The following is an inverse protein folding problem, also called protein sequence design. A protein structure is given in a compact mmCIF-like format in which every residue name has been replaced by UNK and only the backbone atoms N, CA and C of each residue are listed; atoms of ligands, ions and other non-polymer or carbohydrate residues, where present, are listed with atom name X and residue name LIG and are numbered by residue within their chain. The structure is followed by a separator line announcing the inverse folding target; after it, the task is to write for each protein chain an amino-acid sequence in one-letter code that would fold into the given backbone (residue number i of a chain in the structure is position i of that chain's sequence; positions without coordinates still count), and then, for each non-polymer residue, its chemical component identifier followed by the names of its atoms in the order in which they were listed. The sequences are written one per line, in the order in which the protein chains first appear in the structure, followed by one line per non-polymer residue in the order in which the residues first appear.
data_IF_846175830355
#
_entry.id   IF_846175830355
#
_cell.length_a   1.000
_cell.length_b   1.000
_cell.length_c   1.000
_cell.angle_alpha   90.00
_cell.angle_beta   90.00
_cell.angle_gamma   90.00
#
_symmetry.space_group_name_H-M   'P 1'
#
loop_
_entity.id
_entity.type
_entity.pdbx_description
1 polymer ?
#
# COMPACT_ATOMS: atom_id res chain seq x y z
N UNK A 1 -45.89 -37.68 52.27
CA UNK A 1 -44.61 -37.23 52.45
C UNK A 1 -42.85 -37.78 52.27
N UNK A 2 -42.85 -37.76 50.87
CA UNK A 2 -41.81 -38.60 50.85
C UNK A 2 -40.48 -37.20 51.16
N UNK A 3 -39.51 -37.66 51.39
CA UNK A 3 -38.18 -36.72 51.79
C UNK A 3 -37.42 -36.87 50.44
N UNK A 4 -37.59 -35.84 49.44
CA UNK A 4 -35.88 -36.21 48.29
C UNK A 4 -34.62 -35.92 48.92
N UNK A 5 -34.25 -36.86 49.31
CA UNK A 5 -32.62 -36.99 49.52
C UNK A 5 -32.03 -35.77 48.09
N UNK A 6 -30.94 -35.22 49.02
CA UNK A 6 -30.33 -34.16 48.21
C UNK A 6 -29.48 -35.08 47.13
N UNK A 7 -29.80 -35.01 45.88
CA UNK A 7 -29.29 -35.40 45.18
C UNK A 7 -27.85 -34.86 44.54
N UNK A 8 -27.22 -35.68 45.11
CA UNK A 8 -25.51 -35.40 44.55
C UNK A 8 -25.22 -35.34 43.23
N UNK A 9 -24.92 -33.97 42.97
CA UNK A 9 -24.59 -33.25 41.69
C UNK A 9 -22.95 -34.19 41.63
N UNK A 10 -22.82 -35.06 40.76
CA UNK A 10 -21.95 -36.02 40.03
C UNK A 10 -21.05 -34.63 39.53
N UNK A 11 -19.84 -33.86 39.85
CA UNK A 11 -19.32 -33.40 39.18
C UNK A 11 -18.86 -33.50 37.82
N UNK A 12 -19.81 -32.29 36.99
CA UNK A 12 -19.33 -32.75 35.40
C UNK A 12 -18.11 -33.13 35.04
N UNK A 13 -17.70 -33.55 34.66
CA UNK A 13 -15.96 -33.79 34.40
C UNK A 13 -15.74 -33.05 32.93
N UNK A 14 -15.87 -31.99 33.01
CA UNK A 14 -15.84 -30.84 32.04
C UNK A 14 -14.62 -31.04 31.20
N UNK A 15 -14.87 -32.03 29.63
CA UNK A 15 -14.10 -32.37 28.84
C UNK A 15 -12.99 -31.33 28.55
N UNK A 16 -12.14 -32.30 28.15
CA UNK A 16 -10.70 -31.01 27.76
C UNK A 16 -10.96 -30.66 26.58
N UNK A 17 -12.05 -31.02 25.34
CA UNK A 17 -12.80 -30.42 24.27
C UNK A 17 -12.91 -29.37 24.39
N UNK A 18 -13.95 -29.16 25.65
CA UNK A 18 -15.22 -28.44 25.83
C UNK A 18 -14.04 -26.75 26.50
N UNK A 19 -12.82 -27.21 27.45
CA UNK A 19 -11.64 -26.51 27.76
C UNK A 19 -11.05 -25.40 26.54
N UNK A 20 -10.97 -26.58 25.30
CA UNK A 20 -10.25 -25.40 24.55
C UNK A 20 -10.74 -25.29 23.33
N UNK A 21 -12.43 -25.44 23.23
CA UNK A 21 -13.33 -24.46 22.71
C UNK A 21 -13.56 -23.54 23.30
N UNK A 22 -13.99 -23.23 24.45
CA UNK A 22 -13.86 -22.25 25.65
C UNK A 22 -12.58 -21.24 25.25
N UNK A 23 -11.33 -21.52 25.60
CA UNK A 23 -9.94 -20.81 24.80
C UNK A 23 -10.43 -20.42 23.84
N UNK A 24 -10.53 -21.22 22.52
CA UNK A 24 -10.36 -20.69 21.31
C UNK A 24 -11.69 -19.25 21.05
N UNK A 25 -12.64 -20.12 21.79
CA UNK A 25 -13.77 -18.61 22.01
C UNK A 25 -13.27 -17.76 22.38
N UNK A 26 -12.55 -17.71 23.22
CA UNK A 26 -12.09 -16.35 24.52
C UNK A 26 -11.43 -15.73 23.38
N UNK A 27 -9.91 -16.20 22.92
CA UNK A 27 -8.41 -15.90 22.13
C UNK A 27 -9.70 -15.36 20.61
N UNK A 28 -11.24 -15.35 20.36
CA UNK A 28 -11.40 -14.80 19.26
C UNK A 28 -12.29 -13.30 19.66
N UNK A 29 -13.10 -14.22 20.11
CA UNK A 29 -14.19 -13.20 20.81
C UNK A 29 -13.69 -11.97 21.25
N UNK A 30 -12.08 -11.87 22.29
CA UNK A 30 -12.27 -11.11 23.09
C UNK A 30 -11.44 -10.05 22.08
N UNK A 31 -10.98 -10.16 21.27
CA UNK A 31 -10.07 -9.04 20.56
C UNK A 31 -10.96 -8.11 19.47
N UNK A 32 -11.90 -9.23 19.11
CA UNK A 32 -13.30 -8.57 18.48
C UNK A 32 -14.08 -7.67 18.45
N UNK A 33 -14.54 -8.10 20.32
CA UNK A 33 -15.34 -7.14 21.14
C UNK A 33 -14.41 -6.00 21.20
N UNK A 34 -13.37 -6.05 21.97
CA UNK A 34 -12.62 -4.79 22.03
C UNK A 34 -12.17 -3.73 20.79
N UNK A 35 -11.93 -4.18 19.35
CA UNK A 35 -12.08 -3.81 18.41
C UNK A 35 -13.60 -3.15 17.95
N UNK A 36 -14.78 -4.50 17.99
CA UNK A 36 -16.04 -3.27 18.25
C UNK A 36 -16.25 -1.90 19.21
N UNK A 37 -15.96 -2.25 20.43
CA UNK A 37 -15.83 -1.17 21.34
C UNK A 37 -15.05 -0.17 21.02
N UNK A 38 -13.82 -0.24 20.29
CA UNK A 38 -13.08 1.10 20.13
C UNK A 38 -13.81 1.81 19.10
N UNK A 39 -14.35 0.87 17.69
CA UNK A 39 -14.87 1.27 16.38
C UNK A 39 -16.19 2.08 17.27
N UNK A 40 -16.84 2.28 18.18
CA UNK A 40 -18.01 3.06 18.58
C UNK A 40 -17.58 4.23 19.50
N UNK A 41 -16.26 3.89 20.39
CA UNK A 41 -15.53 4.91 21.11
C UNK A 41 -15.50 6.02 20.10
N UNK A 42 -14.38 5.38 18.94
CA UNK A 42 -13.76 6.64 17.75
C UNK A 42 -15.32 7.51 17.04
N UNK A 43 -16.01 6.40 16.35
CA UNK A 43 -17.64 7.34 16.27
C UNK A 43 -18.10 8.13 16.73
N UNK A 44 -18.45 8.11 18.53
CA UNK A 44 -18.54 8.69 18.99
C UNK A 44 -17.87 10.36 19.06
N UNK A 45 -16.16 10.34 19.42
CA UNK A 45 -15.41 11.03 19.34
C UNK A 45 -15.28 12.08 17.97
N UNK A 46 -15.45 11.22 16.73
CA UNK A 46 -16.05 12.11 15.78
C UNK A 46 -17.16 12.88 15.52
N UNK A 47 -18.32 12.44 15.75
CA UNK A 47 -19.69 12.98 16.28
C UNK A 47 -19.40 14.18 17.13
N UNK A 48 -18.80 14.16 18.53
CA UNK A 48 -18.03 15.49 19.04
C UNK A 48 -17.87 16.07 18.67
N UNK A 49 -16.59 15.75 17.60
CA UNK A 49 -15.48 16.85 17.06
C UNK A 49 -16.24 17.65 16.00
N UNK A 50 -17.00 16.75 15.62
CA UNK A 50 -17.97 17.76 14.29
C UNK A 50 -19.04 18.57 14.58
N UNK A 51 -19.48 18.26 15.47
CA UNK A 51 -20.71 18.83 16.66
C UNK A 51 -19.86 20.11 17.12
N UNK A 52 -18.60 19.85 18.10
CA UNK A 52 -18.00 21.42 18.23
C UNK A 52 -17.80 22.11 17.12
N UNK A 53 -16.91 21.57 16.09
CA UNK A 53 -17.12 22.58 15.32
C UNK A 53 -17.97 23.05 14.18
N UNK A 54 -19.12 22.68 14.44
CA UNK A 54 -20.66 23.07 14.04
C UNK A 54 -20.80 24.14 14.92
N UNK A 55 -20.79 23.98 16.20
CA UNK A 55 -20.93 25.06 17.03
C UNK A 55 -20.16 26.34 17.29
N UNK A 56 -18.39 25.79 17.41
CA UNK A 56 -17.83 26.95 17.85
C UNK A 56 -16.93 27.48 16.77
N UNK A 57 -17.31 26.69 15.33
CA UNK A 57 -16.70 27.87 14.07
C UNK A 57 -17.91 28.11 13.48
N UNK A 58 -18.78 27.36 12.80
CA UNK A 58 -19.65 27.59 12.01
C UNK A 58 -20.36 28.59 11.98
N UNK A 59 -20.98 29.12 13.33
CA UNK A 59 -21.65 30.18 14.20
C UNK A 59 -21.03 31.17 14.01
N UNK A 60 -19.79 31.55 14.88
CA UNK A 60 -19.63 32.71 14.78
C UNK A 60 -19.02 33.11 12.65
N UNK A 61 -19.08 32.35 11.81
CA UNK A 61 -18.58 32.50 10.96
C UNK A 61 -20.09 32.98 9.82
N UNK A 62 -21.39 32.31 9.76
CA UNK A 62 -22.20 32.73 9.48
C UNK A 62 -22.81 33.94 10.43
N UNK A 63 -22.62 34.65 11.54
CA UNK A 63 -23.22 35.55 11.90
C UNK A 63 -22.38 36.66 11.30
N UNK A 64 -21.06 36.58 11.27
CA UNK A 64 -19.79 37.79 10.91
C UNK A 64 -20.11 37.61 8.78
N UNK A 65 -20.51 36.50 8.21
CA UNK A 65 -21.16 36.59 7.28
C UNK A 65 -22.08 37.13 6.56
N UNK A 66 -23.51 37.19 7.45
CA UNK A 66 -24.68 37.60 7.86
C UNK A 66 -24.25 39.39 8.05
N UNK A 67 -23.89 39.60 9.02
CA UNK A 67 -23.52 41.16 9.44
C UNK A 67 -22.69 41.84 8.42
N UNK A 68 -21.97 41.32 7.17
CA UNK A 68 -20.40 42.04 6.66
C UNK A 68 -21.26 41.87 5.44
N UNK A 69 -21.99 40.89 4.91
CA UNK A 69 -22.97 40.81 3.27
C UNK A 69 -24.05 40.80 3.60
N UNK A 70 -24.73 39.95 4.35
CA UNK A 70 -26.26 40.50 4.54
C UNK A 70 -27.19 41.70 4.67
N UNK A 71 -26.58 42.09 5.41
CA UNK A 71 -26.57 43.23 5.98
C UNK A 71 -26.41 44.67 5.17
N UNK A 72 -25.42 45.22 4.09
CA UNK A 72 -25.29 45.89 3.83
C UNK A 72 -25.81 45.84 1.98
N UNK A 73 -25.80 44.35 1.85
CA UNK A 73 -26.70 44.00 0.57
C UNK A 73 -28.39 44.62 1.33
N UNK A 74 -28.78 44.08 2.04
CA UNK A 74 -30.13 44.36 2.35
C UNK A 74 -30.26 45.72 2.60
N UNK A 75 -29.23 46.50 3.43
CA UNK A 75 -29.49 48.12 2.92
C UNK A 75 -29.55 48.54 1.72
N UNK A 76 -29.05 48.42 0.78
CA UNK A 76 -29.11 48.86 -0.69
C UNK A 76 -30.25 48.59 -0.72
N UNK A 77 -30.84 47.13 -0.74
CA UNK A 77 -31.93 47.02 -1.63
C UNK A 77 -33.05 47.72 -0.98
N UNK A 78 -32.80 47.61 0.53
CA UNK A 78 -34.16 48.22 1.13
C UNK A 78 -34.37 50.01 0.70
N UNK A 79 -33.32 50.68 0.90
CA UNK A 79 -33.08 51.75 0.37
C UNK A 79 -33.64 52.47 -0.89
N UNK A 80 -32.60 51.58 -1.89
CA UNK A 80 -32.54 51.73 -2.91
C UNK A 80 -33.80 51.49 -3.80
N UNK A 81 -34.13 50.39 -3.47
CA UNK A 81 -35.51 49.77 -3.97
C UNK A 81 -36.98 50.22 -3.45
N UNK A 82 -36.87 50.32 -2.31
CA UNK A 82 -38.06 51.25 -1.86
C UNK A 82 -38.31 52.33 -2.12
N UNK A 83 -36.81 53.56 -2.28
CA UNK A 83 -37.19 55.31 -2.78
C UNK A 83 -37.47 55.15 -4.27
N UNK A 84 -37.22 53.86 -4.83
CA UNK A 84 -37.74 53.78 -6.47
C UNK A 84 -38.72 53.41 -6.40
N UNK A 85 -39.25 52.47 -5.89
CA UNK A 85 -40.93 51.80 -5.89
C UNK A 85 -41.79 53.05 -5.23
N UNK A 86 -41.28 53.58 -3.65
CA UNK A 86 -42.60 54.92 -3.43
C UNK A 86 -42.81 55.73 -4.46
N UNK A 87 -41.29 56.15 -5.04
CA UNK A 87 -41.48 57.23 -6.11
C UNK A 87 -42.58 57.12 -7.38
N UNK A 88 -42.38 56.05 -7.65
CA UNK A 88 -43.03 55.53 -8.62
C UNK A 88 -44.57 55.26 -8.63
N UNK A 89 -44.74 54.77 -6.91
CA UNK A 89 -45.77 54.41 -6.74
C UNK A 89 -47.17 55.62 -6.44
N UNK A 90 -45.86 56.74 -6.23
CA UNK A 90 -46.88 58.31 -6.05
C UNK A 90 -46.99 59.15 -7.04
N UNK A 91 -45.88 58.59 -7.90
CA UNK A 91 -46.12 59.23 -9.41
C UNK A 91 -47.50 58.28 -10.35
N UNK A 92 -46.97 57.38 -9.81
CA UNK A 92 -47.77 56.21 -10.68
C UNK A 92 -49.84 56.48 -10.27
N UNK A 93 -49.85 56.73 -9.10
CA UNK A 93 -50.95 57.10 -8.38
C UNK A 93 -51.80 58.57 -9.34
N UNK A 94 -51.15 59.29 -9.40
CA UNK A 94 -52.18 60.19 -10.18
C UNK A 94 -51.75 60.32 -11.70
N UNK A 95 -51.08 59.42 -11.94
CA UNK A 95 -51.05 59.00 -13.50
C UNK A 95 -51.45 57.60 -14.21
N UNK A 96 -52.66 56.70 -13.12
CA UNK A 96 -52.61 55.41 -13.07
C UNK A 96 -52.84 55.11 -13.95
N UNK A 97 -53.93 55.60 -15.18
CA UNK A 97 -54.38 54.85 -16.27
C UNK A 97 -53.41 54.83 -17.58
N UNK A 98 -52.59 55.57 -17.74
CA UNK A 98 -51.72 56.13 -18.79
C UNK A 98 -50.04 55.46 -18.36
N UNK A 99 -49.75 55.50 -16.90
CA UNK A 99 -48.71 55.04 -15.79
C UNK A 99 -48.81 53.49 -16.30
N UNK A 100 -49.91 52.78 -15.98
CA UNK A 100 -49.80 51.07 -16.09
C UNK A 100 -49.31 51.15 -17.48
N UNK A 101 -50.01 51.24 -18.56
CA UNK A 101 -49.50 50.99 -20.25
C UNK A 101 -47.87 51.07 -20.27
N UNK A 102 -47.83 52.79 -20.23
CA UNK A 102 -46.32 52.79 -20.37
C UNK A 102 -45.41 52.31 -19.44
N UNK A 103 -45.58 51.79 -17.90
CA UNK A 103 -45.22 51.36 -17.35
C UNK A 103 -44.52 49.62 -17.43
N UNK A 104 -45.62 49.09 -17.98
CA UNK A 104 -45.91 47.60 -18.37
C UNK A 104 -45.56 47.29 -19.91
N UNK A 105 -45.27 48.19 -20.72
CA UNK A 105 -44.64 48.71 -21.77
C UNK A 105 -42.85 48.70 -22.22
N UNK A 106 -42.70 49.84 -21.07
CA UNK A 106 -41.41 50.09 -21.16
C UNK A 106 -40.52 49.45 -19.85
N UNK A 107 -41.16 49.36 -19.21
CA UNK A 107 -40.29 48.80 -17.69
C UNK A 107 -40.21 46.91 -18.14
N UNK A 108 -41.07 46.33 -18.52
CA UNK A 108 -40.83 45.26 -19.16
C UNK A 108 -39.50 44.94 -20.07
N UNK A 109 -39.25 45.61 -21.06
CA UNK A 109 -38.31 45.24 -21.72
C UNK A 109 -36.61 45.86 -20.84
N UNK A 110 -36.77 46.93 -20.16
CA UNK A 110 -35.83 48.18 -19.43
C UNK A 110 -35.15 46.97 -18.05
N UNK A 111 -36.46 46.05 -17.53
CA UNK A 111 -36.08 45.52 -16.46
C UNK A 111 -35.27 44.32 -16.48
N UNK A 112 -35.78 44.09 -17.71
CA UNK A 112 -34.90 42.72 -18.21
C UNK A 112 -33.68 43.27 -18.85
N UNK A 113 -33.22 44.24 -19.83
CA UNK A 113 -32.12 44.68 -20.21
C UNK A 113 -31.38 44.97 -18.70
N UNK A 114 -32.03 45.93 -17.51
CA UNK A 114 -30.84 46.02 -16.90
C UNK A 114 -30.83 44.82 -15.45
N UNK A 115 -31.67 43.97 -15.60
CA UNK A 115 -31.44 42.80 -14.76
C UNK A 115 -30.39 42.37 -15.91
N UNK A 116 -30.34 42.00 -17.33
CA UNK A 116 -29.23 41.24 -18.11
C UNK A 116 -27.72 42.00 -17.90
N UNK A 117 -28.12 43.47 -17.92
CA UNK A 117 -26.78 43.75 -18.00
C UNK A 117 -25.95 43.99 -16.39
N UNK A 118 -26.65 44.28 -15.69
CA UNK A 118 -26.42 43.87 -14.23
C UNK A 118 -25.90 42.50 -13.85
N UNK A 119 -26.61 41.77 -14.02
CA UNK A 119 -26.07 39.74 -14.21
C UNK A 119 -25.18 39.98 -15.02
N UNK A 120 -24.85 40.00 -16.48
CA UNK A 120 -23.31 40.41 -17.23
C UNK A 120 -22.69 40.89 -16.83
N UNK A 121 -22.68 41.70 -15.80
CA UNK A 121 -21.30 43.06 -16.64
C UNK A 121 -21.05 43.59 -14.49
N UNK A 122 -21.79 42.78 -13.54
CA UNK A 122 -21.62 43.12 -11.96
C UNK A 122 -21.59 41.65 -11.49
N UNK A 123 -22.58 41.00 -11.62
CA UNK A 123 -23.14 40.05 -10.97
C UNK A 123 -22.57 38.29 -10.88
N UNK A 124 -22.12 38.59 -12.06
CA UNK A 124 -21.29 36.63 -13.21
C UNK A 124 -19.98 37.11 -13.03
N UNK A 125 -19.50 38.26 -13.07
CA UNK A 125 -18.29 38.41 -12.56
C UNK A 125 -17.70 38.28 -11.43
N UNK A 126 -18.37 39.55 -10.41
CA UNK A 126 -18.02 39.22 -9.18
C UNK A 126 -18.21 37.74 -8.45
N UNK A 127 -19.67 37.30 -8.50
CA UNK A 127 -19.55 35.93 -8.43
C UNK A 127 -18.10 34.60 -8.67
N UNK A 128 -17.67 34.94 -9.88
CA UNK A 128 -16.74 34.13 -10.34
C UNK A 128 -16.01 34.54 -9.52
N UNK A 129 -15.30 35.92 -9.62
CA UNK A 129 -13.71 36.11 -8.79
C UNK A 129 -14.06 35.90 -7.44
N UNK A 130 -15.38 36.16 -6.76
CA UNK A 130 -15.44 35.53 -5.23
C UNK A 130 -15.13 34.37 -4.67
N UNK A 131 -15.86 33.29 -5.95
CA UNK A 131 -15.94 32.01 -6.01
C UNK A 131 -14.40 31.33 -6.17
N UNK A 132 -13.81 32.13 -7.50
CA UNK A 132 -12.13 31.93 -7.34
C UNK A 132 -10.76 32.41 -6.33
N UNK A 133 -11.35 33.85 -5.73
CA UNK A 133 -10.33 34.40 -5.44
C UNK A 133 -10.57 34.12 -3.56
N UNK A 134 -11.77 33.82 -2.79
CA UNK A 134 -11.99 33.59 -1.90
C UNK A 134 -12.31 32.43 -1.15
N UNK A 135 -13.31 31.35 -2.62
CA UNK A 135 -13.77 30.28 -1.81
C UNK A 135 -12.90 28.96 -2.65
N UNK A 136 -11.73 29.23 -3.38
CA UNK A 136 -11.03 28.26 -3.75
C UNK A 136 -9.72 28.08 -2.68
N UNK A 137 -9.15 29.83 -2.26
CA UNK A 137 -8.57 29.36 -1.24
C UNK A 137 -8.59 28.43 0.47
N UNK A 138 -10.00 29.01 0.28
CA UNK A 138 -10.63 28.38 1.69
C UNK A 138 -11.07 26.99 1.54
N UNK A 139 -11.35 26.52 0.58
CA UNK A 139 -11.89 25.24 0.04
C UNK A 139 -10.29 24.37 0.36
N UNK A 140 -8.88 25.34 -0.27
CA UNK A 140 -7.93 24.53 -0.48
C UNK A 140 -7.32 24.37 1.13
N UNK A 141 -7.22 25.08 1.82
CA UNK A 141 -7.16 25.53 3.11
C UNK A 141 -7.47 24.23 3.78
N UNK A 142 -8.54 24.42 3.84
CA UNK A 142 -9.83 23.03 4.46
C UNK A 142 -9.48 21.83 3.57
N UNK A 143 -8.89 21.43 2.44
CA UNK A 143 -8.48 20.29 1.99
C UNK A 143 -7.18 19.80 2.33
N UNK A 144 -6.37 20.73 2.46
CA UNK A 144 -4.76 20.47 3.27
C UNK A 144 -4.81 20.34 4.81
N UNK A 145 -6.09 21.42 5.14
CA UNK A 145 -5.72 21.03 6.90
C UNK A 145 -6.59 19.85 7.56
N UNK A 146 -7.39 19.43 6.78
CA UNK A 146 -8.80 18.99 7.38
C UNK A 146 -8.61 17.64 7.00
N UNK A 147 -9.25 17.78 5.26
CA UNK A 147 -9.27 16.12 4.75
C UNK A 147 -7.95 15.66 4.81
N UNK A 148 -6.99 16.09 4.14
CA UNK A 148 -5.45 15.37 3.83
C UNK A 148 -4.91 14.85 5.23
N UNK A 149 -5.18 14.98 6.73
CA UNK A 149 -5.04 14.85 8.01
C UNK A 149 -6.02 13.75 8.28
N UNK A 150 -7.52 13.69 7.80
CA UNK A 150 -8.46 12.66 8.39
C UNK A 150 -8.08 11.30 7.20
N UNK A 151 -8.02 11.66 5.56
CA UNK A 151 -7.27 10.69 5.04
C UNK A 151 -6.14 9.71 5.56
N UNK A 152 -5.06 10.99 5.76
CA UNK A 152 -3.90 9.86 6.57
C UNK A 152 -4.15 9.19 7.34
N UNK A 153 -4.90 9.66 8.51
CA UNK A 153 -5.31 8.86 9.95
C UNK A 153 -6.51 7.82 9.63
N UNK A 154 -7.32 7.74 8.52
CA UNK A 154 -7.77 6.91 7.98
C UNK A 154 -7.29 5.69 7.09
N UNK A 155 -5.78 5.98 6.55
CA UNK A 155 -4.74 4.84 5.67
C UNK A 155 -4.35 4.58 6.64
N UNK A 156 -3.82 5.45 7.93
CA UNK A 156 -3.00 4.47 9.33
C UNK A 156 -3.56 3.61 9.73
N UNK A 157 -5.35 3.76 9.99
CA UNK A 157 -5.90 2.80 10.92
C UNK A 157 -6.09 2.04 9.99
N UNK A 158 -6.20 1.76 8.49
CA UNK A 158 -6.81 0.79 7.55
C UNK A 158 -4.98 -0.06 7.52
N UNK A 159 -4.02 0.67 7.61
CA UNK A 159 -3.05 0.01 7.32
C UNK A 159 -2.50 -0.41 8.86
N UNK A 160 -2.76 0.04 9.77
CA UNK A 160 -2.74 -0.52 10.87
C UNK A 160 -3.73 -2.15 11.27
N UNK A 161 -4.87 -2.33 11.18
CA UNK A 161 -5.83 -2.80 10.70
C UNK A 161 -5.30 -4.58 9.84
N UNK A 162 -4.93 -3.97 9.22
CA UNK A 162 -4.38 -4.85 7.78
C UNK A 162 -3.39 -5.83 8.16
N UNK A 163 -2.08 -5.06 8.71
CA UNK A 163 -0.92 -5.63 9.25
C UNK A 163 -1.36 -6.20 10.78
N UNK A 164 -2.08 -5.38 11.73
CA UNK A 164 -2.34 -6.38 13.16
C UNK A 164 -3.16 -7.52 12.93
N UNK A 165 -4.20 -7.22 11.90
CA UNK A 165 -5.03 -8.45 11.64
C UNK A 165 -4.85 -9.42 10.37
N UNK A 166 -4.03 -9.21 9.37
CA UNK A 166 -3.43 -10.26 8.86
C UNK A 166 -2.03 -10.45 8.75
N UNK A 167 -0.93 -9.62 8.96
CA UNK A 167 -0.07 -10.06 9.35
C UNK A 167 0.48 -10.40 10.20
N UNK A 168 0.31 -9.87 11.29
CA UNK A 168 0.55 -10.89 12.53
C UNK A 168 0.02 -12.03 12.89
N UNK A 169 -1.03 -12.43 12.91
CA UNK A 169 -1.77 -13.87 12.92
C UNK A 169 -0.95 -14.76 12.12
N UNK A 170 -0.74 -14.18 10.71
CA UNK A 170 -0.20 -14.96 9.76
C UNK A 170 1.73 -15.09 10.14
N UNK A 171 2.67 -14.52 10.89
CA UNK A 171 4.00 -14.32 11.41
C UNK A 171 4.00 -15.25 12.15
N UNK A 172 2.92 -15.34 13.32
CA UNK A 172 2.38 -16.29 14.46
C UNK A 172 2.49 -18.08 13.87
N UNK A 173 1.47 -17.89 13.03
CA UNK A 173 1.05 -18.88 12.60
C UNK A 173 2.31 -19.51 11.62
N UNK A 174 3.61 -19.11 10.56
CA UNK A 174 4.08 -19.26 10.22
C UNK A 174 5.14 -19.82 11.21
N UNK A 175 5.33 -18.81 12.66
CA UNK A 175 6.17 -19.41 13.21
C UNK A 175 5.76 -20.62 13.88
N UNK A 176 4.77 -20.13 14.67
CA UNK A 176 4.43 -21.90 15.21
C UNK A 176 4.12 -22.97 14.66
N UNK A 177 3.44 -22.93 13.21
CA UNK A 177 3.42 -24.01 12.70
C UNK A 177 3.86 -24.22 11.72
N UNK A 178 4.32 -23.59 10.73
CA UNK A 178 5.18 -23.77 9.30
C UNK A 178 6.43 -23.89 9.22
N UNK A 179 7.60 -23.26 10.29
CA UNK A 179 8.53 -23.98 10.71
C UNK A 179 8.81 -24.76 11.61
N UNK A 180 8.04 -25.56 12.18
CA UNK A 180 8.13 -26.91 12.64
C UNK A 180 8.32 -27.55 11.84
N UNK A 181 7.41 -27.94 10.80
CA UNK A 181 6.97 -28.41 9.62
C UNK A 181 8.08 -28.30 8.85
N UNK A 182 8.18 -27.61 8.69
CA UNK A 182 9.82 -27.11 7.47
C UNK A 182 10.93 -27.35 8.09
N UNK A 183 11.42 -27.94 9.46
CA UNK A 183 12.34 -28.03 10.34
C UNK A 183 12.52 -29.62 10.60
N UNK A 184 11.06 -30.35 10.22
CA UNK A 184 11.19 -31.79 10.66
C UNK A 184 11.24 -32.31 8.86
N UNK A 185 10.71 -31.70 7.91
CA UNK A 185 10.78 -32.35 6.44
C UNK A 185 12.36 -31.35 6.44
N UNK A 186 13.06 -30.85 6.54
CA UNK A 186 14.33 -30.74 6.68
C UNK A 186 15.19 -31.37 6.76
N UNK A 187 15.08 -31.95 8.27
CA UNK A 187 15.94 -33.21 9.33
C UNK A 187 15.48 -34.33 8.46
N UNK A 188 13.95 -34.80 7.79
CA UNK A 188 13.82 -35.55 6.89
C UNK A 188 14.19 -35.94 5.60
N UNK A 189 14.76 -34.95 4.97
CA UNK A 189 15.57 -34.65 3.65
C UNK A 189 16.59 -34.99 3.64
N UNK A 190 17.05 -34.02 5.19
CA UNK A 190 18.68 -34.41 5.25
C UNK A 190 19.02 -35.96 5.27
N UNK A 191 18.44 -36.36 6.43
CA UNK A 191 18.49 -38.09 6.85
C UNK A 191 18.40 -39.04 5.45
N UNK A 192 17.10 -38.33 4.55
CA UNK A 192 17.36 -39.40 3.75
C UNK A 192 18.42 -38.85 2.77
N UNK A 193 19.22 -38.02 2.60
CA UNK A 193 19.97 -37.69 1.63
C UNK A 193 21.87 -38.34 2.18
N UNK A 194 21.72 -38.38 3.58
CA UNK A 194 22.93 -39.11 4.38
C UNK A 194 22.67 -40.50 3.96
N UNK A 195 21.64 -41.42 4.41
CA UNK A 195 21.02 -42.35 3.86
C UNK A 195 21.95 -42.42 2.76
N UNK A 196 20.81 -41.97 1.57
CA UNK A 196 21.29 -42.44 0.18
C UNK A 196 22.79 -42.29 -0.83
N UNK A 197 23.81 -41.02 0.29
CA UNK A 197 24.76 -41.07 0.08
C UNK A 197 25.44 -42.22 0.77
N UNK A 198 25.51 -42.61 1.77
CA UNK A 198 26.05 -43.79 2.40
C UNK A 198 26.31 -45.34 1.58
N UNK A 199 24.75 -45.44 1.09
CA UNK A 199 24.41 -46.67 0.60
C UNK A 199 24.86 -46.30 -0.87
N UNK A 200 24.71 -45.30 -1.90
CA UNK A 200 25.79 -44.95 -3.34
C UNK A 200 27.36 -45.60 -2.90
N UNK A 201 27.53 -45.04 -1.77
CA UNK A 201 29.31 -44.59 -0.96
C UNK A 201 29.75 -46.38 -1.26
N UNK A 202 28.44 -47.39 0.00
CA UNK A 202 29.31 -48.53 0.14
C UNK A 202 28.81 -49.32 -1.44
N UNK A 203 27.51 -48.84 -2.43
CA UNK A 203 27.28 -49.91 -3.11
C UNK A 203 28.03 -49.99 -4.23
N UNK A 204 28.51 -48.19 -4.77
CA UNK A 204 29.07 -48.44 -6.04
C UNK A 204 30.34 -47.49 -5.73
N UNK A 205 30.55 -46.77 -5.04
CA UNK A 205 31.93 -46.23 -4.88
C UNK A 205 33.15 -47.05 -4.17
N UNK A 206 32.51 -48.41 -3.42
CA UNK A 206 33.96 -49.09 -3.01
C UNK A 206 33.97 -49.90 -3.76
N UNK A 207 33.14 -50.80 -4.40
CA UNK A 207 33.25 -51.53 -5.24
C UNK A 207 34.46 -51.06 -6.90
N UNK A 208 33.74 -49.41 -6.82
CA UNK A 208 34.93 -48.78 -8.43
C UNK A 208 35.86 -48.94 -7.89
N UNK A 209 36.08 -48.05 -6.59
CA UNK A 209 37.69 -48.20 -6.04
C UNK A 209 38.22 -48.93 -5.28
N UNK A 210 37.77 -50.39 -5.13
CA UNK A 210 37.91 -51.77 -5.46
C UNK A 210 39.06 -52.27 -6.87
N UNK A 211 37.87 -51.94 -7.64
CA UNK A 211 38.27 -51.80 -9.42
C UNK A 211 39.12 -51.48 -9.39
N UNK A 212 38.86 -49.79 -9.34
CA UNK A 212 40.38 -49.04 -10.06
C UNK A 212 41.02 -49.19 -9.51
N UNK A 213 42.00 -49.69 -8.00
CA UNK A 213 43.12 -50.04 -7.38
C UNK A 213 43.26 -51.32 -8.16
N UNK A 214 42.65 -52.79 -8.09
CA UNK A 214 42.98 -53.91 -8.61
C UNK A 214 43.48 -54.09 -9.80
N UNK A 215 42.49 -53.51 -10.90
CA UNK A 215 42.34 -53.42 -12.37
C UNK A 215 42.70 -52.53 -13.09
N UNK A 216 42.56 -51.27 -13.24
CA UNK A 216 42.80 -49.91 -13.72
C UNK A 216 44.15 -49.15 -12.80
N UNK A 217 44.63 -49.25 -11.87
CA UNK A 217 45.92 -48.82 -11.87
C UNK A 217 47.25 -49.85 -12.19
N UNK A 218 46.92 -51.14 -12.34
CA UNK A 218 48.10 -51.93 -13.11
C UNK A 218 48.02 -51.65 -14.29
N UNK A 219 46.87 -51.60 -14.95
CA UNK A 219 46.56 -51.81 -16.56
C UNK A 219 47.55 -50.30 -16.76
N UNK A 220 47.09 -49.07 -16.05
CA UNK A 220 47.42 -48.00 -16.49
C UNK A 220 48.90 -47.59 -16.13
N UNK A 221 49.45 -48.09 -15.64
CA UNK A 221 50.78 -48.49 -15.16
C UNK A 221 51.79 -49.21 -16.33
N UNK A 222 51.02 -50.21 -16.81
CA UNK A 222 51.48 -50.70 -17.98
C UNK A 222 51.77 -50.04 -19.60
N UNK A 223 50.20 -49.31 -20.05
CA UNK A 223 50.15 -48.30 -20.72
C UNK A 223 51.27 -47.45 -20.55
N UNK A 224 51.31 -46.99 -19.55
CA UNK A 224 52.02 -45.70 -18.76
C UNK A 224 53.71 -46.31 -19.57
N UNK A 225 54.45 -47.16 -19.11
CA UNK A 225 55.35 -47.85 -19.03
C UNK A 225 55.56 -47.96 -20.46
N UNK A 226 54.66 -48.67 -21.46
CA UNK A 226 54.46 -48.90 -23.06
C UNK A 226 54.51 -47.47 -23.59
N UNK A 227 53.91 -46.86 -23.39
CA UNK A 227 53.90 -45.30 -23.64
C UNK A 227 54.84 -44.39 -23.81
N UNK A 228 55.76 -44.32 -22.38
CA UNK A 228 57.33 -43.98 -22.26
C UNK A 228 58.01 -44.76 -23.26
N UNK A 229 57.63 -45.92 -23.18
CA UNK A 229 58.99 -46.45 -24.18
C UNK A 229 58.71 -46.11 -25.68
N UNK A 230 57.79 -46.34 -26.08
CA UNK A 230 56.89 -46.48 -28.08
C UNK A 230 57.22 -44.83 -27.82
N UNK A 231 56.79 -43.64 -27.22
CA UNK A 231 56.20 -42.88 -28.17
C UNK A 231 57.15 -41.62 -27.29
N UNK A 232 57.14 -41.82 -25.77
CA UNK A 232 58.01 -40.36 -25.59
C UNK A 232 59.52 -40.58 -25.26
N UNK A 233 60.12 -41.88 -25.59
CA UNK A 233 61.68 -42.02 -25.90
C UNK A 233 62.14 -41.79 -27.34
N UNK A 234 60.99 -42.05 -28.52
CA UNK A 234 61.72 -41.46 -29.78
C UNK A 234 61.40 -40.22 -30.09
N UNK A 235 60.30 -40.10 -29.29
CA UNK A 235 59.69 -38.48 -29.67
C UNK A 235 61.04 -37.24 -28.88
N UNK A 236 61.49 -37.64 -27.97
CA UNK A 236 62.53 -37.37 -27.25
C UNK A 236 63.78 -37.04 -27.98
N UNK A 237 64.20 -37.91 -28.46
CA UNK A 237 65.17 -38.45 -29.39
C UNK A 237 65.13 -37.62 -31.06
N UNK A 238 64.05 -37.79 -31.15
CA UNK A 238 63.88 -36.99 -32.41
C UNK A 238 63.54 -35.34 -31.94
N UNK A 239 63.40 -34.85 -30.85
CA UNK A 239 63.25 -33.72 -30.27
C UNK A 239 65.02 -33.03 -30.08
N UNK A 240 65.27 -33.93 -29.29
CA UNK A 240 66.99 -33.80 -28.81
C UNK A 240 67.81 -33.41 -29.86
N UNK A 241 67.37 -34.12 -30.94
CA UNK A 241 68.55 -34.86 -31.75
C UNK A 241 68.45 -33.98 -33.60
N UNK A 242 67.25 -33.80 -33.08
CA UNK A 242 66.63 -33.25 -35.09
C UNK A 242 66.12 -32.03 -34.86
N UNK A 243 65.34 -31.29 -33.98
CA UNK A 243 64.36 -30.43 -33.72
C UNK A 243 65.79 -29.24 -33.10
N UNK A 244 66.01 -29.37 -32.06
CA UNK A 244 66.82 -28.74 -31.30
C UNK A 244 68.08 -28.31 -31.90
N UNK A 245 68.98 -28.53 -32.93
CA UNK A 245 69.72 -28.24 -33.38
C UNK A 245 69.26 -27.45 -34.93
N UNK A 246 68.08 -28.03 -35.52
CA UNK A 246 67.83 -27.33 -36.40
C UNK A 246 66.79 -25.69 -35.79
N UNK A 247 66.35 -25.95 -34.91
CA UNK A 247 66.10 -24.50 -33.90
C UNK A 247 67.07 -23.65 -33.71
N UNK A 248 68.47 -24.45 -33.24
CA UNK A 248 69.61 -23.34 -33.30
C UNK A 248 70.32 -22.75 -34.36
N UNK A 249 70.40 -23.68 -35.89
CA UNK A 249 70.66 -23.11 -36.57
C UNK A 249 69.74 -22.03 -37.61
N UNK A 250 68.44 -22.19 -37.49
CA UNK A 250 67.35 -21.35 -37.73
C UNK A 250 67.41 -20.11 -36.82
N UNK A 251 67.67 -20.02 -35.83
CA UNK A 251 67.88 -19.05 -35.11
C UNK A 251 68.88 -18.33 -35.53
N UNK A 252 70.12 -18.79 -35.09
CA UNK A 252 71.66 -18.30 -35.93
C UNK A 252 71.20 -17.52 -37.42
N UNK A 253 71.00 -18.12 -38.19
CA UNK A 253 70.25 -17.90 -39.83
C UNK A 253 69.37 -16.62 -39.59
N UNK A 254 68.42 -16.12 -38.86
CA UNK A 254 67.48 -14.95 -38.55
C UNK A 254 68.24 -13.86 -37.84
N UNK A 255 69.02 -14.30 -36.92
CA UNK A 255 70.27 -13.24 -36.78
C UNK A 255 71.25 -13.18 -37.39
N UNK A 256 71.62 -13.96 -38.20
CA UNK A 256 72.54 -12.99 -39.37
C UNK A 256 71.54 -12.15 -40.50
N UNK A 257 69.95 -12.53 -40.86
CA UNK A 257 69.38 -11.78 -41.65
C UNK A 257 69.27 -10.99 -41.96
N UNK A 258 68.69 -11.19 -40.41
CA UNK A 258 67.89 -9.25 -39.70
C UNK A 258 68.47 -8.87 -38.63
N UNK A 259 69.80 -9.13 -38.51
CA UNK A 259 70.73 -8.63 -37.38
C UNK A 259 71.95 -8.04 -37.54
N UNK A 260 71.69 -6.81 -38.91
CA UNK A 260 72.55 -5.70 -38.91
C UNK A 260 71.51 -4.66 -39.75
#
# INVERSE_FOLDING_TARGET
MAVQGPEERTPERVSIAGWIARAIAVVIFIPLRLLWEGCKLFGRGVVAVLEFISEKLLEPLVKLFRYWVVRPIWAFFTDFLWGLILQQLLWGMILTPLGAFLLDFLLRPLKRAVEEWLWRRVLKPSLIWFGRKIIEPIANWIARWILVPIAQATMYVLYFIGRWLIAWPLTRLWRWALWPILSVLGAALLFGWRVATTIVRVLVVTPCRWLYRTALQPLFAIVATVWRATVVRPVRFVYLRVLTPMNKAAAELMTSLFGH
#
